data_IF_682634612603
#
_entry.id   IF_682634612603
#
_cell.length_a   1.000
_cell.length_b   1.000
_cell.length_c   1.000
_cell.angle_alpha   90.00
_cell.angle_beta   90.00
_cell.angle_gamma   90.00
#
_symmetry.space_group_name_H-M   'P 1'
#
loop_
_entity.id
_entity.type
_entity.pdbx_description
1 polymer ?
#
# COMPACT_ATOMS: atom_id res chain seq x y z
N UNK A 1 -19.33 0.06 -7.16
CA UNK A 1 -19.39 -1.26 -6.51
C UNK A 1 -18.51 -1.61 -7.81
N UNK A 2 -17.31 -2.55 -7.72
CA UNK A 2 -16.91 -3.69 -8.09
C UNK A 2 -17.70 -4.47 -8.70
N UNK A 3 -18.17 -4.00 -10.09
CA UNK A 3 -19.01 -5.72 -10.63
C UNK A 3 -18.82 -5.19 -12.00
N UNK A 4 -18.61 -6.92 -12.84
CA UNK A 4 -18.12 -6.70 -13.87
C UNK A 4 -16.70 -7.68 -14.64
N UNK A 5 -16.67 -7.96 -15.56
CA UNK A 5 -16.00 -9.22 -16.03
C UNK A 5 -14.79 -8.44 -15.92
N UNK A 6 -13.34 -9.10 -15.90
CA UNK A 6 -11.65 -8.96 -15.52
C UNK A 6 -11.26 -7.79 -16.28
N UNK A 7 -11.68 -8.08 -18.09
CA UNK A 7 -11.19 -7.06 -18.74
C UNK A 7 -11.79 -5.64 -18.54
N UNK A 8 -12.83 -5.06 -17.84
CA UNK A 8 -13.20 -3.68 -17.77
C UNK A 8 -12.11 -3.32 -16.16
N UNK A 9 -11.27 -3.80 -15.80
CA UNK A 9 -10.36 -2.97 -15.07
C UNK A 9 -8.67 -3.15 -15.27
N UNK A 10 -7.87 -1.71 -15.46
CA UNK A 10 -6.87 -1.72 -15.63
C UNK A 10 -6.20 -2.16 -14.22
N UNK A 11 -5.14 -2.77 -14.43
CA UNK A 11 -4.09 -3.45 -12.83
C UNK A 11 -3.00 -2.96 -13.08
N UNK A 12 -2.66 -2.49 -11.65
CA UNK A 12 -1.49 -1.55 -11.26
C UNK A 12 -0.83 -1.99 -10.28
N UNK A 13 -0.12 -1.65 -9.69
CA UNK A 13 1.23 -1.75 -8.31
C UNK A 13 1.44 -0.23 -8.00
N UNK A 14 0.74 0.19 -7.19
CA UNK A 14 1.28 1.29 -6.28
C UNK A 14 2.15 1.12 -5.22
N UNK A 15 3.35 2.26 -4.70
CA UNK A 15 3.85 1.98 -4.21
C UNK A 15 3.93 3.08 -2.96
N UNK A 16 3.66 2.63 -1.95
CA UNK A 16 3.45 3.42 -0.43
C UNK A 16 4.72 3.24 0.67
N UNK A 17 4.12 4.67 1.32
CA UNK A 17 5.74 4.32 3.11
C UNK A 17 5.20 4.37 4.10
N UNK A 18 5.41 3.50 5.18
CA UNK A 18 4.77 2.10 5.82
C UNK A 18 5.94 2.38 6.90
N UNK A 19 5.24 2.96 8.28
CA UNK A 19 6.19 2.95 9.73
C UNK A 19 6.01 1.46 9.91
N UNK A 20 7.32 0.93 10.27
CA UNK A 20 7.90 -0.11 10.51
C UNK A 20 8.20 -1.01 12.21
N UNK A 21 8.41 0.26 12.64
CA UNK A 21 9.14 0.26 14.14
C UNK A 21 9.88 1.77 14.44
N UNK A 22 10.45 1.01 15.61
CA UNK A 22 11.43 2.04 15.66
C UNK A 22 12.93 1.17 15.53
N UNK A 23 14.19 1.83 16.06
CA UNK A 23 15.35 1.52 15.35
C UNK A 23 15.56 1.51 17.25
N UNK A 24 16.94 1.39 17.65
CA UNK A 24 17.35 1.04 18.93
C UNK A 24 17.63 2.66 19.18
N UNK A 25 18.07 3.63 18.13
CA UNK A 25 18.25 4.86 19.02
C UNK A 25 16.85 5.32 19.12
N UNK A 26 15.70 4.64 18.86
CA UNK A 26 14.45 5.31 19.28
C UNK A 26 13.75 5.83 18.05
N UNK A 27 14.51 6.27 16.90
CA UNK A 27 14.14 6.66 15.90
C UNK A 27 12.92 5.77 14.91
N UNK A 28 12.48 6.42 14.68
CA UNK A 28 11.00 5.87 13.75
C UNK A 28 11.60 5.10 12.31
N UNK A 29 11.59 4.20 11.70
CA UNK A 29 11.95 3.30 10.52
C UNK A 29 10.37 3.16 9.69
N UNK A 30 10.64 4.32 8.37
CA UNK A 30 9.65 4.39 7.74
C UNK A 30 10.46 3.60 6.66
N UNK A 31 9.75 2.48 5.23
CA UNK A 31 10.22 1.87 4.46
C UNK A 31 8.90 1.53 3.49
N UNK A 32 9.18 1.61 2.46
CA UNK A 32 8.09 1.09 0.84
C UNK A 32 7.31 -0.12 1.25
N UNK A 33 6.24 0.05 0.94
CA UNK A 33 5.27 -1.25 1.00
C UNK A 33 4.35 -1.09 -0.66
N UNK A 34 3.90 -2.24 -0.99
CA UNK A 34 3.47 -2.16 -2.01
C UNK A 34 1.68 -2.38 -2.12
N UNK A 35 1.06 -2.00 -2.89
CA UNK A 35 -0.51 -2.19 -2.96
C UNK A 35 -0.75 -2.44 -4.66
N UNK A 36 -1.81 -3.58 -4.31
CA UNK A 36 -2.31 -3.65 -5.83
C UNK A 36 -3.28 -2.35 -6.25
N UNK A 37 -3.50 -1.92 -6.93
CA UNK A 37 -4.25 -1.28 -7.36
C UNK A 37 -5.49 -1.72 -8.68
N UNK A 38 -6.52 -1.56 -8.89
CA UNK A 38 -7.58 -1.77 -9.90
C UNK A 38 -8.09 -0.63 -10.29
N UNK A 39 -8.33 -0.50 -11.59
CA UNK A 39 -9.15 1.16 -11.63
C UNK A 39 -9.96 0.75 -12.86
N UNK A 40 -11.16 1.06 -12.98
CA UNK A 40 -12.35 0.71 -13.47
C UNK A 40 -12.78 1.70 -14.69
N UNK A 41 -13.30 1.26 -15.77
CA UNK A 41 -13.46 2.04 -17.21
C UNK A 41 -14.04 3.47 -16.90
N UNK A 42 -14.64 3.95 -15.30
CA UNK A 42 -15.41 4.88 -15.12
C UNK A 42 -13.62 6.02 -14.11
N UNK A 43 -13.04 5.39 -14.34
CA UNK A 43 -11.88 6.30 -13.90
C UNK A 43 -11.64 5.69 -11.79
N UNK A 44 -12.29 4.89 -11.28
CA UNK A 44 -12.83 4.76 -9.94
C UNK A 44 -11.17 4.05 -9.50
N UNK A 45 -10.63 4.01 -8.50
CA UNK A 45 -9.67 3.02 -7.75
C UNK A 45 -10.24 2.57 -7.30
N UNK A 46 -9.73 1.34 -6.83
CA UNK A 46 -9.98 0.70 -5.98
C UNK A 46 -8.27 -0.30 -5.28
N UNK A 47 -8.10 -0.28 -4.27
CA UNK A 47 -6.87 -1.26 -3.31
C UNK A 47 -7.04 -2.66 -2.86
N UNK A 48 -6.28 -3.53 -3.01
CA UNK A 48 -6.47 -4.63 -2.41
C UNK A 48 -6.04 -4.40 -1.36
N UNK A 49 -6.94 -5.72 -0.33
CA UNK A 49 -6.40 -5.73 1.66
C UNK A 49 -5.04 -5.90 1.63
N UNK A 50 -4.75 -7.03 0.92
CA UNK A 50 -3.13 -7.63 0.88
C UNK A 50 -2.01 -6.79 0.72
N UNK A 51 -1.14 -6.43 1.77
CA UNK A 51 -0.31 -5.18 1.35
C UNK A 51 1.25 -6.18 1.26
N UNK A 52 2.42 -6.01 0.57
CA UNK A 52 3.41 -6.21 0.40
C UNK A 52 4.55 -5.56 0.50
N UNK A 53 4.98 -6.20 1.85
CA UNK A 53 6.00 -4.78 2.99
C UNK A 53 7.08 -5.47 1.98
N UNK A 54 8.01 -3.98 1.96
CA UNK A 54 9.68 -3.85 1.03
C UNK A 54 10.39 -3.86 2.67
N UNK A 55 9.59 -4.02 4.02
CA UNK A 55 10.96 -4.06 5.19
C UNK A 55 10.28 -5.54 6.00
N UNK A 56 11.03 -6.06 6.05
CA UNK A 56 10.75 -7.11 7.13
C UNK A 56 11.43 -7.01 8.58
N UNK A 57 11.20 -6.27 9.87
CA UNK A 57 11.22 -6.44 11.42
C UNK A 57 12.02 -7.56 11.87
N UNK A 58 13.13 -7.72 12.13
CA UNK A 58 13.80 -9.28 12.95
C UNK A 58 14.42 -8.72 14.02
N UNK A 59 13.75 -9.39 14.98
CA UNK A 59 14.51 -9.59 16.14
C UNK A 59 15.48 -10.73 16.53
N UNK A 60 17.31 -10.04 17.06
CA UNK A 60 17.95 -11.14 17.34
C UNK A 60 18.46 -11.16 18.97
N UNK A 61 18.11 -12.47 19.44
CA UNK A 61 18.15 -12.77 20.86
C UNK A 61 19.53 -12.98 20.65
N UNK A 62 20.51 -12.54 20.17
CA UNK A 62 21.89 -12.11 20.71
C UNK A 62 22.73 -11.20 21.24
N UNK A 63 23.41 -11.26 22.27
CA UNK A 63 24.21 -10.52 23.21
C UNK A 63 24.88 -10.13 22.07
N UNK A 64 24.33 -8.22 21.95
CA UNK A 64 25.69 -7.55 21.13
C UNK A 64 24.86 -7.58 19.44
N UNK A 65 23.85 -7.83 19.20
CA UNK A 65 23.12 -7.17 18.05
C UNK A 65 22.23 -6.52 18.55
N UNK A 66 21.94 -5.78 16.95
CA UNK A 66 20.85 -4.95 17.34
C UNK A 66 19.67 -5.72 17.88
N UNK A 67 18.92 -5.54 18.77
CA UNK A 67 17.49 -5.72 19.25
C UNK A 67 16.59 -5.74 18.19
N UNK A 68 16.84 -4.74 17.22
CA UNK A 68 15.48 -5.11 16.30
C UNK A 68 16.43 -4.61 14.79
N UNK A 69 16.22 -5.33 13.74
CA UNK A 69 17.00 -4.94 12.28
C UNK A 69 15.90 -5.02 11.63
N UNK A 70 15.89 -4.49 10.68
CA UNK A 70 14.88 -4.33 9.49
C UNK A 70 15.51 -4.57 8.02
N UNK A 71 15.03 -5.47 7.60
CA UNK A 71 15.36 -6.38 6.52
C UNK A 71 14.80 -5.93 5.07
N UNK A 72 15.68 -5.35 4.38
CA UNK A 72 15.08 -5.01 2.72
C UNK A 72 14.81 -6.12 2.14
N UNK A 73 13.53 -5.96 2.01
CA UNK A 73 12.63 -7.06 0.86
C UNK A 73 11.80 -6.63 0.06
N UNK A 74 12.26 -5.43 -0.33
CA UNK A 74 11.65 -4.28 -2.06
C UNK A 74 11.89 -5.42 -3.08
N UNK A 75 12.30 -5.90 -3.34
CA UNK A 75 12.13 -6.87 -4.31
C UNK A 75 11.74 -7.95 -4.68
N UNK A 76 11.71 -8.77 -3.15
CA UNK A 76 10.54 -9.94 -3.01
C UNK A 76 9.53 -9.72 -2.89
N UNK A 77 9.35 -8.46 -2.19
CA UNK A 77 7.84 -7.77 -2.00
C UNK A 77 7.15 -7.46 -3.37
N UNK A 78 8.00 -6.89 -4.30
CA UNK A 78 7.36 -6.01 -5.80
C UNK A 78 7.53 -7.52 -6.32
N UNK A 79 8.29 -8.61 -6.73
CA UNK A 79 8.15 -9.91 -7.19
C UNK A 79 6.78 -10.68 -6.36
N UNK A 80 6.74 -10.60 -5.25
CA UNK A 80 5.18 -11.29 -4.58
C UNK A 80 4.16 -10.54 -4.97
N UNK A 81 3.73 -8.90 -5.19
CA UNK A 81 2.41 -8.24 -5.36
C UNK A 81 2.49 -8.78 -7.30
N UNK A 82 3.56 -8.62 -7.85
CA UNK A 82 3.35 -8.63 -9.04
C UNK A 82 3.05 -10.29 -9.80
N UNK A 83 3.40 -11.34 -8.97
CA UNK A 83 2.57 -12.61 -8.83
C UNK A 83 1.45 -12.51 -8.67
N UNK A 84 0.93 -11.69 -7.57
CA UNK A 84 -0.76 -11.81 -7.31
C UNK A 84 -1.32 -11.30 -8.52
N UNK A 85 -0.60 -10.04 -8.86
CA UNK A 85 -1.01 -9.25 -10.01
C UNK A 85 -1.43 -9.90 -11.21
N UNK A 86 -0.36 -10.73 -11.59
CA UNK A 86 -0.67 -11.47 -12.64
C UNK A 86 -1.69 -12.77 -12.58
N UNK A 87 -2.01 -13.24 -11.63
CA UNK A 87 -3.07 -13.83 -11.19
C UNK A 87 -4.28 -13.76 -11.12
N UNK A 88 -4.74 -12.15 -10.89
CA UNK A 88 -6.09 -11.48 -11.15
C UNK A 88 -6.23 -11.45 -12.73
N UNK A 89 -4.84 -11.08 -13.70
CA UNK A 89 -4.85 -10.69 -14.49
C UNK A 89 -5.29 -12.07 -15.88
N UNK A 90 -4.98 -12.86 -14.95
CA UNK A 90 -5.09 -14.46 -15.62
C UNK A 90 -6.04 -14.91 -15.73
N UNK A 91 -6.95 -14.57 -14.40
CA UNK A 91 -8.33 -15.18 -14.19
C UNK A 91 -8.11 -16.63 -12.92
N UNK A 92 -6.47 -16.80 -12.23
CA UNK A 92 -6.01 -17.72 -11.17
C UNK A 92 -6.76 -16.91 -9.99
N UNK A 93 -7.49 -15.97 -10.11
CA UNK A 93 -7.75 -15.19 -8.93
C UNK A 93 -9.28 -14.58 -9.28
N UNK A 94 -10.54 -14.78 -8.59
CA UNK A 94 -11.56 -13.90 -8.52
C UNK A 94 -11.52 -12.14 -7.98
N UNK A 95 -11.76 -11.07 -9.04
CA UNK A 95 -12.23 -9.89 -7.68
C UNK A 95 -13.42 -10.37 -7.05
N UNK A 96 -13.55 -10.54 -5.62
CA UNK A 96 -14.40 -10.35 -4.91
C UNK A 96 -14.90 -8.64 -4.54
N UNK A 97 -16.01 -7.92 -4.58
CA UNK A 97 -15.77 -6.63 -3.86
C UNK A 97 -15.15 -6.16 -2.29
N UNK A 98 -15.51 -7.64 -1.57
CA UNK A 98 -15.28 -7.88 -0.16
C UNK A 98 -14.08 -7.41 0.07
N UNK A 99 -12.61 -7.47 -0.95
CA UNK A 99 -11.25 -7.72 -0.53
C UNK A 99 -10.62 -6.75 -1.10
N UNK A 100 -11.23 -5.24 -1.72
CA UNK A 100 -11.17 -4.45 -2.08
C UNK A 100 -11.75 -3.04 -1.97
N UNK A 101 -10.58 -2.17 -1.50
CA UNK A 101 -11.44 -0.79 -0.95
C UNK A 101 -11.05 0.24 -1.96
N UNK A 102 -12.28 1.27 -2.35
CA UNK A 102 -12.45 2.26 -2.79
C UNK A 102 -11.21 3.23 -2.00
N UNK A 103 -10.37 3.87 -3.19
CA UNK A 103 -9.06 4.85 -2.90
C UNK A 103 -9.09 5.47 -3.73
N UNK A 104 -8.37 7.08 -3.49
CA UNK A 104 -8.46 8.54 -3.84
C UNK A 104 -7.35 8.23 -4.87
N UNK A 105 -7.28 9.29 -6.25
CA UNK A 105 -5.97 9.17 -7.00
C UNK A 105 -5.10 9.24 -6.34
N UNK A 106 -4.89 9.97 -5.42
CA UNK A 106 -3.80 10.49 -4.76
C UNK A 106 -2.99 9.90 -3.54
N UNK A 107 -3.24 8.56 -3.53
CA UNK A 107 -2.67 7.69 -2.81
C UNK A 107 -1.42 7.09 -2.93
N UNK A 108 -0.16 7.88 -2.31
CA UNK A 108 1.21 6.90 -2.37
C UNK A 108 1.53 7.44 -0.78
N UNK A 109 1.03 7.36 0.28
CA UNK A 109 1.49 7.72 1.47
C UNK A 109 -0.05 7.22 2.56
N UNK A 110 0.18 6.17 2.96
CA UNK A 110 -0.22 5.38 4.09
C UNK A 110 0.12 6.11 5.38
N UNK A 111 0.76 6.55 5.39
CA UNK A 111 1.65 7.10 6.63
C UNK A 111 0.65 8.57 7.13
N UNK A 112 0.36 9.26 5.80
CA UNK A 112 -0.73 10.48 5.98
C UNK A 112 -2.16 10.06 6.59
N UNK A 113 -2.66 9.16 6.73
CA UNK A 113 -3.59 8.38 6.96
C UNK A 113 -3.82 8.47 8.47
N UNK A 114 -2.91 8.04 8.73
CA UNK A 114 -2.92 7.48 10.26
C UNK A 114 -2.29 8.48 11.33
N UNK A 115 -1.45 10.27 10.54
CA UNK A 115 -1.72 11.13 11.43
C UNK A 115 -1.95 12.52 10.80
N UNK A 116 -3.12 12.56 10.27
CA UNK A 116 -4.07 13.54 9.65
C UNK A 116 -4.92 13.00 8.36
N UNK A 117 -6.23 12.88 9.16
CA UNK A 117 -6.92 11.96 8.07
C UNK A 117 -7.75 12.89 6.46
N UNK A 118 -7.78 12.35 5.60
CA UNK A 118 -8.43 12.72 4.16
C UNK A 118 -9.10 13.93 4.40
N UNK A 119 -9.95 14.37 5.88
CA UNK A 119 -10.51 15.95 5.74
C UNK A 119 -9.78 16.62 5.84
N UNK A 120 -8.60 16.39 6.96
CA UNK A 120 -7.50 17.71 6.67
C UNK A 120 -7.38 18.29 5.27
N UNK A 121 -6.83 17.42 4.64
CA UNK A 121 -6.87 17.68 2.94
C UNK A 121 -7.93 18.50 2.34
N UNK A 122 -9.09 18.01 2.34
CA UNK A 122 -10.43 18.28 1.70
C UNK A 122 -10.38 19.75 2.19
N UNK A 123 -10.17 20.23 3.57
CA UNK A 123 -10.36 21.61 4.00
C UNK A 123 -8.73 22.33 3.40
N UNK A 124 -7.97 21.76 3.52
CA UNK A 124 -6.85 22.20 2.95
C UNK A 124 -7.10 22.78 1.36
N UNK A 125 -7.52 22.01 0.92
CA UNK A 125 -8.06 22.23 -0.33
C UNK A 125 -9.18 23.46 -0.88
N UNK A 126 -9.97 23.34 0.26
CA UNK A 126 -10.90 24.15 -0.17
C UNK A 126 -10.87 25.54 -0.13
N UNK A 127 -10.08 25.75 1.75
CA UNK A 127 -9.18 26.89 1.61
C UNK A 127 -8.14 27.58 0.88
N UNK A 128 -7.74 27.18 0.18
CA UNK A 128 -6.78 27.31 -1.20
C UNK A 128 -7.32 27.57 -2.05
N UNK A 129 -7.88 27.02 -2.44
CA UNK A 129 -8.92 27.71 -3.65
C UNK A 129 -9.73 28.79 -4.00
N UNK A 130 -9.58 29.59 -2.47
CA UNK A 130 -10.23 31.17 -2.07
C UNK A 130 -9.11 32.19 -2.06
N UNK A 131 -7.49 32.29 -2.78
CA UNK A 131 -6.61 33.20 -3.45
C UNK A 131 -7.08 33.43 -4.54
#
# INVERSE_FOLDING_TARGET
MLSGPISNYSFGIACNLHEYGKTEDGETYIGEMYLLIITDSSGNRFAYHEVFHGCSPTSVDDPGAPSIWFEDVREEARRAAQTTLNDFKNGGREITPEEWTPVSPEYGSQAYSDHGGEQDLIDFERNSSLR
#
